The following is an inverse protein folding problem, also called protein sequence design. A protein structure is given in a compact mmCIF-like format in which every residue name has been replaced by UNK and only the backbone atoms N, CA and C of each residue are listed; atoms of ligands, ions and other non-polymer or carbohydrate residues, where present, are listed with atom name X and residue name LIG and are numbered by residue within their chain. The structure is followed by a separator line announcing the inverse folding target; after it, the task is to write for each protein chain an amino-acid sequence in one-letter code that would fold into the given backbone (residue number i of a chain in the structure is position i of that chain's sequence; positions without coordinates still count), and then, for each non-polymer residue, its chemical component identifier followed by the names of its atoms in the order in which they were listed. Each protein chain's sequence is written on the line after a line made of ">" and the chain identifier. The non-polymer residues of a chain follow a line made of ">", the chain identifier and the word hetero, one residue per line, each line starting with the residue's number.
data_IF_328002459227
#
_entry.id   IF_328002459227
#
_cell.length_a   1.000
_cell.length_b   1.000
_cell.length_c   1.000
_cell.angle_alpha   90.00
_cell.angle_beta   90.00
_cell.angle_gamma   90.00
#
_symmetry.space_group_name_H-M   'P 1'
#
loop_
_entity.id
_entity.type
_entity.pdbx_description
1 polymer ?
2 non-polymer ?
3 water ?
#
# COMPACT_ATOMS: atom_id res chain seq x y z
N UNK A 19 -49.72 21.05 12.53
CA UNK A 19 -49.59 20.42 13.83
C UNK A 19 -48.28 20.82 14.54
N UNK A 20 -47.47 19.82 14.87
CA UNK A 20 -46.18 20.01 15.53
C UNK A 20 -45.14 19.10 14.87
N UNK A 21 -45.04 19.19 13.54
CA UNK A 21 -44.21 18.27 12.77
C UNK A 21 -42.83 18.82 12.44
N UNK A 22 -42.55 20.09 12.73
CA UNK A 22 -41.25 20.69 12.47
C UNK A 22 -40.22 20.22 13.48
N UNK A 23 -40.53 20.27 14.79
CA UNK A 23 -39.59 19.68 15.77
C UNK A 23 -39.35 18.21 15.52
N UNK A 24 -40.41 17.51 15.10
CA UNK A 24 -40.30 16.11 14.71
C UNK A 24 -39.37 15.95 13.52
N UNK A 25 -39.56 16.75 12.46
CA UNK A 25 -38.71 16.63 11.29
C UNK A 25 -37.26 16.95 11.63
N UNK A 26 -37.03 18.00 12.43
CA UNK A 26 -35.67 18.34 12.81
C UNK A 26 -34.99 17.18 13.52
N UNK A 27 -35.70 16.57 14.48
CA UNK A 27 -35.11 15.43 15.20
C UNK A 27 -34.83 14.27 14.25
N UNK A 28 -35.77 13.98 13.35
CA UNK A 28 -35.57 12.88 12.40
C UNK A 28 -34.37 13.13 11.50
N UNK A 29 -34.26 14.34 10.94
CA UNK A 29 -33.17 14.63 10.00
C UNK A 29 -31.82 14.63 10.70
N UNK A 30 -31.74 15.26 11.87
CA UNK A 30 -30.48 15.31 12.60
C UNK A 30 -30.06 13.92 13.03
N UNK A 31 -31.03 13.09 13.43
CA UNK A 31 -30.71 11.73 13.83
C UNK A 31 -30.11 10.95 12.66
N UNK A 32 -30.75 11.06 11.48
CA UNK A 32 -30.21 10.38 10.31
C UNK A 32 -28.81 10.88 9.99
N UNK A 33 -28.61 12.20 10.02
CA UNK A 33 -27.29 12.81 9.81
C UNK A 33 -26.23 12.22 10.74
N UNK A 34 -26.56 12.14 12.04
CA UNK A 34 -25.63 11.54 13.01
C UNK A 34 -25.29 10.10 12.64
N UNK A 35 -26.27 9.33 12.15
CA UNK A 35 -26.01 7.91 11.82
C UNK A 35 -25.20 7.79 10.52
N UNK A 36 -25.54 8.59 9.52
CA UNK A 36 -24.81 8.54 8.25
C UNK A 36 -23.33 8.88 8.45
N UNK A 37 -23.01 9.88 9.29
CA UNK A 37 -21.60 10.18 9.52
C UNK A 37 -20.84 8.95 10.02
N UNK A 38 -21.48 8.18 10.91
CA UNK A 38 -20.83 6.98 11.43
C UNK A 38 -20.66 5.90 10.35
N UNK A 39 -21.59 5.79 9.39
CA UNK A 39 -21.27 4.88 8.28
C UNK A 39 -20.12 5.42 7.44
N UNK A 40 -20.11 6.72 7.17
CA UNK A 40 -19.04 7.33 6.37
C UNK A 40 -17.66 7.11 6.97
N UNK A 41 -17.55 7.08 8.31
CA UNK A 41 -16.24 6.91 8.95
C UNK A 41 -15.64 5.55 8.59
N UNK A 42 -16.50 4.50 8.60
CA UNK A 42 -16.07 3.16 8.19
C UNK A 42 -15.85 3.07 6.68
N UNK A 43 -16.63 3.82 5.90
CA UNK A 43 -16.41 3.85 4.45
C UNK A 43 -15.04 4.44 4.10
N UNK A 44 -14.70 5.58 4.72
CA UNK A 44 -13.40 6.21 4.53
C UNK A 44 -12.28 5.28 4.97
N UNK A 45 -12.49 4.57 6.08
CA UNK A 45 -11.49 3.59 6.49
C UNK A 45 -11.29 2.50 5.43
N UNK A 46 -12.37 2.02 4.81
CA UNK A 46 -12.24 1.02 3.74
C UNK A 46 -11.50 1.59 2.53
N UNK A 47 -11.76 2.86 2.19
CA UNK A 47 -11.02 3.51 1.11
C UNK A 47 -9.52 3.56 1.39
N UNK A 48 -9.13 3.82 2.66
CA UNK A 48 -7.71 3.88 2.95
C UNK A 48 -7.06 2.50 3.02
N UNK A 49 -7.75 1.50 3.60
CA UNK A 49 -7.08 0.25 3.95
C UNK A 49 -7.34 -0.88 2.98
N UNK A 50 -8.43 -0.83 2.23
CA UNK A 50 -8.79 -1.96 1.37
C UNK A 50 -7.77 -2.14 0.26
N UNK A 51 -7.46 -3.39 -0.05
CA UNK A 51 -6.62 -3.70 -1.20
C UNK A 51 -7.42 -4.07 -2.47
N UNK A 52 -8.72 -3.74 -2.54
CA UNK A 52 -9.58 -4.03 -3.70
C UNK A 52 -9.88 -2.72 -4.46
N UNK A 53 -9.06 -2.44 -5.48
CA UNK A 53 -9.07 -1.14 -6.16
C UNK A 53 -10.44 -0.77 -6.72
N UNK A 54 -11.13 -1.71 -7.36
CA UNK A 54 -12.41 -1.38 -7.97
C UNK A 54 -13.48 -1.10 -6.91
N UNK A 55 -13.40 -1.77 -5.76
CA UNK A 55 -14.26 -1.40 -4.63
C UNK A 55 -13.87 -0.03 -4.08
N UNK A 56 -12.57 0.28 -3.96
CA UNK A 56 -12.23 1.62 -3.51
C UNK A 56 -12.85 2.66 -4.45
N UNK A 57 -12.79 2.41 -5.76
CA UNK A 57 -13.40 3.35 -6.71
C UNK A 57 -14.90 3.48 -6.47
N UNK A 58 -15.57 2.34 -6.25
CA UNK A 58 -17.01 2.40 -5.98
C UNK A 58 -17.32 3.18 -4.70
N UNK A 59 -16.58 2.91 -3.62
CA UNK A 59 -16.80 3.63 -2.36
C UNK A 59 -16.57 5.13 -2.50
N UNK A 60 -15.51 5.55 -3.22
CA UNK A 60 -15.28 6.97 -3.46
C UNK A 60 -16.42 7.60 -4.25
N UNK A 61 -16.93 6.91 -5.27
CA UNK A 61 -18.08 7.43 -6.00
C UNK A 61 -19.28 7.60 -5.08
N UNK A 62 -19.53 6.58 -4.23
CA UNK A 62 -20.64 6.66 -3.27
C UNK A 62 -20.47 7.83 -2.30
N UNK A 63 -19.25 8.08 -1.82
CA UNK A 63 -19.05 9.27 -0.99
C UNK A 63 -19.38 10.54 -1.77
N UNK A 64 -18.99 10.58 -3.05
CA UNK A 64 -19.32 11.74 -3.87
C UNK A 64 -20.82 11.98 -3.95
N UNK A 65 -21.63 10.93 -3.91
CA UNK A 65 -23.08 11.15 -3.94
C UNK A 65 -23.65 11.48 -2.55
N UNK A 66 -23.15 10.81 -1.51
CA UNK A 66 -23.60 11.08 -0.15
C UNK A 66 -23.34 12.54 0.23
N UNK A 67 -22.23 13.10 -0.21
CA UNK A 67 -21.99 14.52 0.09
C UNK A 67 -23.11 15.38 -0.48
N UNK A 68 -23.57 15.07 -1.70
CA UNK A 68 -24.66 15.85 -2.27
C UNK A 68 -25.93 15.68 -1.44
N UNK A 69 -26.28 14.44 -1.09
CA UNK A 69 -27.51 14.24 -0.31
C UNK A 69 -27.45 14.96 1.04
N UNK A 70 -26.28 14.92 1.67
CA UNK A 70 -26.08 15.65 2.92
C UNK A 70 -26.26 17.16 2.72
N UNK A 71 -25.55 17.74 1.74
CA UNK A 71 -25.68 19.18 1.50
C UNK A 71 -27.13 19.60 1.26
N UNK A 72 -27.89 18.79 0.52
CA UNK A 72 -29.32 19.06 0.38
C UNK A 72 -29.99 19.06 1.74
N UNK A 73 -29.66 18.08 2.59
CA UNK A 73 -30.25 18.05 3.93
C UNK A 73 -29.95 19.35 4.68
N UNK A 74 -28.67 19.72 4.77
CA UNK A 74 -28.28 20.97 5.42
C UNK A 74 -29.06 22.15 4.87
N UNK A 75 -29.23 22.20 3.53
CA UNK A 75 -30.12 23.19 2.95
C UNK A 75 -31.50 23.11 3.59
N UNK A 76 -31.97 21.90 3.90
CA UNK A 76 -33.32 21.75 4.42
C UNK A 76 -33.42 22.25 5.87
N UNK A 77 -32.48 21.87 6.73
CA UNK A 77 -32.63 22.20 8.15
C UNK A 77 -32.19 23.63 8.48
N UNK A 78 -31.25 24.21 7.69
CA UNK A 78 -30.78 25.58 7.90
C UNK A 78 -31.91 26.50 8.38
N UNK A 79 -32.96 26.71 7.57
CA UNK A 79 -34.03 27.63 7.98
C UNK A 79 -34.83 27.17 9.19
N UNK A 80 -34.65 25.92 9.65
CA UNK A 80 -35.42 25.42 10.78
C UNK A 80 -34.73 25.63 12.12
N UNK A 81 -33.46 25.99 12.12
CA UNK A 81 -32.68 26.13 13.34
C UNK A 81 -32.50 27.63 13.59
N UNK A 82 -33.25 28.18 14.55
CA UNK A 82 -33.25 29.61 14.80
C UNK A 82 -32.85 30.02 16.20
N UNK A 83 -33.00 29.16 17.21
CA UNK A 83 -32.68 29.58 18.55
C UNK A 83 -31.16 29.65 18.75
N UNK A 84 -30.69 30.35 19.80
CA UNK A 84 -29.25 30.63 19.95
C UNK A 84 -28.32 29.44 20.08
N UNK A 85 -28.56 28.57 21.05
CA UNK A 85 -27.63 27.46 21.27
C UNK A 85 -27.55 26.55 20.04
N UNK A 86 -28.70 26.23 19.44
CA UNK A 86 -28.70 25.35 18.27
C UNK A 86 -28.00 26.01 17.08
N UNK A 87 -28.15 27.33 16.92
CA UNK A 87 -27.47 28.03 15.82
C UNK A 87 -25.96 28.13 16.07
N UNK A 88 -25.55 28.27 17.34
CA UNK A 88 -24.12 28.21 17.65
C UNK A 88 -23.55 26.84 17.30
N UNK A 89 -24.21 25.76 17.72
CA UNK A 89 -23.73 24.41 17.38
C UNK A 89 -23.73 24.18 15.87
N UNK A 90 -24.75 24.69 15.18
CA UNK A 90 -24.82 24.44 13.74
C UNK A 90 -23.72 25.18 12.99
N UNK A 91 -23.44 26.43 13.36
CA UNK A 91 -22.31 27.11 12.75
C UNK A 91 -21.00 26.41 13.08
N UNK A 92 -20.88 25.85 14.29
CA UNK A 92 -19.67 25.09 14.60
C UNK A 92 -19.53 23.85 13.70
N UNK A 93 -20.64 23.15 13.46
CA UNK A 93 -20.62 21.99 12.56
C UNK A 93 -20.27 22.41 11.14
N UNK A 94 -20.80 23.54 10.69
CA UNK A 94 -20.46 24.00 9.35
C UNK A 94 -18.97 24.27 9.22
N UNK A 95 -18.36 24.86 10.25
CA UNK A 95 -16.91 25.05 10.20
C UNK A 95 -16.16 23.72 10.16
N UNK A 96 -16.45 22.80 11.09
CA UNK A 96 -15.67 21.56 11.16
C UNK A 96 -15.92 20.67 9.93
N UNK A 97 -17.07 20.80 9.28
CA UNK A 97 -17.38 19.94 8.14
C UNK A 97 -16.47 20.22 6.94
N UNK A 98 -16.04 21.48 6.75
CA UNK A 98 -15.06 21.78 5.70
C UNK A 98 -13.75 21.02 5.94
N UNK A 99 -13.24 21.07 7.18
CA UNK A 99 -12.04 20.30 7.54
C UNK A 99 -12.25 18.82 7.23
N UNK A 100 -13.40 18.29 7.66
CA UNK A 100 -13.74 16.88 7.46
C UNK A 100 -13.72 16.49 5.98
N UNK A 101 -14.46 17.23 5.16
CA UNK A 101 -14.51 16.93 3.73
C UNK A 101 -13.12 17.03 3.11
N UNK A 102 -12.35 18.06 3.50
CA UNK A 102 -11.04 18.27 2.93
C UNK A 102 -10.12 17.07 3.16
N UNK A 103 -10.13 16.56 4.37
CA UNK A 103 -9.24 15.45 4.67
C UNK A 103 -9.78 14.14 4.07
N UNK A 104 -11.11 13.95 4.11
CA UNK A 104 -11.68 12.75 3.51
C UNK A 104 -11.32 12.68 2.03
N UNK A 105 -11.56 13.78 1.31
CA UNK A 105 -11.17 13.85 -0.10
C UNK A 105 -9.67 13.70 -0.28
N UNK A 106 -8.87 14.14 0.69
CA UNK A 106 -7.43 13.94 0.54
C UNK A 106 -7.06 12.47 0.61
N UNK A 107 -7.60 11.72 1.58
CA UNK A 107 -7.31 10.29 1.61
C UNK A 107 -7.81 9.61 0.34
N UNK A 108 -8.98 10.01 -0.13
CA UNK A 108 -9.53 9.45 -1.36
C UNK A 108 -8.63 9.71 -2.58
N UNK A 109 -8.18 10.96 -2.73
CA UNK A 109 -7.29 11.32 -3.84
C UNK A 109 -5.92 10.67 -3.71
N UNK A 110 -5.41 10.55 -2.49
CA UNK A 110 -4.14 9.89 -2.24
C UNK A 110 -4.20 8.42 -2.59
N UNK A 111 -5.32 7.78 -2.25
CA UNK A 111 -5.48 6.36 -2.55
C UNK A 111 -5.61 6.13 -4.04
N UNK A 112 -6.44 6.95 -4.71
CA UNK A 112 -6.57 6.86 -6.17
C UNK A 112 -5.26 7.13 -6.89
N UNK A 113 -4.32 7.84 -6.26
CA UNK A 113 -3.07 8.18 -6.92
C UNK A 113 -1.93 7.24 -6.54
N UNK A 114 -2.23 6.10 -5.93
CA UNK A 114 -1.21 5.13 -5.64
C UNK A 114 -0.39 5.39 -4.39
N UNK A 115 -0.79 6.33 -3.55
CA UNK A 115 -0.07 6.66 -2.34
C UNK A 115 -0.93 6.21 -1.17
N UNK A 116 -0.92 4.90 -0.89
CA UNK A 116 -1.79 4.33 0.13
C UNK A 116 -1.24 4.57 1.52
N UNK A 117 0.09 4.48 1.69
CA UNK A 117 0.65 4.68 3.02
C UNK A 117 0.30 6.06 3.56
N UNK A 118 0.40 7.08 2.69
CA UNK A 118 0.03 8.45 3.07
C UNK A 118 -1.48 8.59 3.22
N UNK A 119 -2.26 7.79 2.48
CA UNK A 119 -3.70 7.80 2.66
C UNK A 119 -4.07 7.33 4.06
N UNK A 120 -3.48 6.21 4.49
CA UNK A 120 -3.75 5.67 5.82
C UNK A 120 -3.27 6.65 6.90
N UNK A 121 -2.11 7.26 6.67
CA UNK A 121 -1.56 8.23 7.60
C UNK A 121 -2.48 9.43 7.76
N UNK A 122 -2.98 9.98 6.65
CA UNK A 122 -3.95 11.08 6.71
C UNK A 122 -5.23 10.63 7.42
N UNK A 123 -5.61 9.36 7.24
CA UNK A 123 -6.80 8.83 7.93
C UNK A 123 -6.62 8.90 9.45
N UNK A 124 -5.44 8.53 9.94
CA UNK A 124 -5.25 8.51 11.39
C UNK A 124 -5.00 9.91 11.95
N UNK A 125 -4.18 10.72 11.26
CA UNK A 125 -3.73 11.99 11.82
C UNK A 125 -4.72 13.12 11.58
N UNK A 126 -5.56 13.05 10.57
CA UNK A 126 -6.45 14.17 10.28
C UNK A 126 -7.92 13.75 10.26
N UNK A 127 -8.24 12.70 9.48
CA UNK A 127 -9.64 12.35 9.27
C UNK A 127 -10.33 11.98 10.57
N UNK A 128 -9.80 11.00 11.32
CA UNK A 128 -10.47 10.54 12.53
C UNK A 128 -10.66 11.67 13.54
N UNK A 129 -9.67 12.54 13.80
CA UNK A 129 -9.95 13.67 14.72
C UNK A 129 -11.04 14.59 14.23
N UNK A 130 -11.01 14.96 12.93
CA UNK A 130 -12.03 15.86 12.38
C UNK A 130 -13.41 15.23 12.44
N UNK A 131 -13.50 13.94 12.11
CA UNK A 131 -14.77 13.24 12.19
C UNK A 131 -15.21 13.13 13.64
N UNK A 132 -14.28 12.90 14.56
CA UNK A 132 -14.66 12.85 15.97
C UNK A 132 -15.28 14.17 16.42
N UNK A 133 -14.64 15.30 16.11
CA UNK A 133 -15.26 16.58 16.42
C UNK A 133 -16.65 16.72 15.81
N UNK A 134 -16.77 16.38 14.51
CA UNK A 134 -18.05 16.38 13.81
C UNK A 134 -19.11 15.61 14.58
N UNK A 135 -18.77 14.39 15.03
CA UNK A 135 -19.72 13.52 15.73
C UNK A 135 -20.12 14.12 17.07
N UNK A 136 -19.16 14.70 17.79
CA UNK A 136 -19.49 15.32 19.05
C UNK A 136 -20.50 16.44 18.85
N UNK A 137 -20.27 17.29 17.85
CA UNK A 137 -21.21 18.37 17.58
C UNK A 137 -22.58 17.84 17.14
N UNK A 138 -22.61 16.75 16.35
CA UNK A 138 -23.90 16.16 16.00
C UNK A 138 -24.61 15.60 17.26
N UNK A 139 -23.86 15.00 18.18
CA UNK A 139 -24.46 14.54 19.42
C UNK A 139 -25.06 15.67 20.23
N UNK A 140 -24.29 16.74 20.44
CA UNK A 140 -24.82 17.87 21.19
C UNK A 140 -26.06 18.45 20.52
N UNK A 141 -26.03 18.58 19.19
CA UNK A 141 -27.21 19.07 18.48
C UNK A 141 -28.41 18.13 18.70
N UNK A 142 -28.19 16.81 18.63
CA UNK A 142 -29.30 15.88 18.79
C UNK A 142 -29.93 15.98 20.18
N UNK A 143 -29.08 15.98 21.22
CA UNK A 143 -29.59 16.06 22.59
C UNK A 143 -30.33 17.36 22.82
N UNK A 144 -29.78 18.47 22.34
CA UNK A 144 -30.49 19.74 22.47
C UNK A 144 -31.85 19.68 21.78
N UNK A 145 -31.89 19.10 20.58
CA UNK A 145 -33.15 19.02 19.84
C UNK A 145 -34.16 18.12 20.54
N UNK A 146 -33.69 17.10 21.28
CA UNK A 146 -34.63 16.29 22.04
C UNK A 146 -35.24 17.08 23.18
N UNK A 147 -34.42 17.81 23.95
CA UNK A 147 -35.00 18.66 24.98
C UNK A 147 -36.00 19.64 24.38
N UNK A 148 -35.64 20.23 23.24
CA UNK A 148 -36.54 21.16 22.55
C UNK A 148 -37.84 20.48 22.12
N UNK A 149 -37.75 19.23 21.65
CA UNK A 149 -38.92 18.51 21.18
C UNK A 149 -39.88 18.21 22.32
N UNK A 150 -39.34 17.81 23.47
CA UNK A 150 -40.23 17.57 24.60
C UNK A 150 -40.84 18.87 25.11
N UNK A 151 -40.09 19.97 25.08
CA UNK A 151 -40.66 21.25 25.47
C UNK A 151 -41.82 21.63 24.55
N UNK A 152 -41.61 21.50 23.24
CA UNK A 152 -42.67 21.84 22.29
C UNK A 152 -43.86 20.93 22.48
N UNK A 153 -43.63 19.66 22.81
CA UNK A 153 -44.73 18.74 23.04
C UNK A 153 -45.54 19.17 24.26
N UNK A 154 -44.88 19.48 25.38
CA UNK A 154 -45.61 19.94 26.55
C UNK A 154 -46.44 21.17 26.22
N UNK A 155 -45.94 22.05 25.35
CA UNK A 155 -46.72 23.21 24.96
C UNK A 155 -47.94 22.81 24.13
N UNK A 156 -47.73 22.05 23.06
CA UNK A 156 -48.85 21.66 22.19
C UNK A 156 -49.93 20.95 22.99
N UNK A 157 -49.52 20.15 23.98
CA UNK A 157 -50.52 19.50 24.84
C UNK A 157 -51.18 20.51 25.75
N UNK A 158 -50.44 21.52 26.21
CA UNK A 158 -51.06 22.55 27.02
C UNK A 158 -52.03 23.41 26.24
N UNK A 159 -52.02 23.33 24.91
CA UNK A 159 -52.97 24.08 24.08
C UNK A 159 -54.14 23.20 23.65
N UNK A 160 -53.85 22.02 23.10
CA UNK A 160 -54.92 21.08 22.79
C UNK A 160 -55.73 20.76 24.03
N UNK A 161 -55.11 20.84 25.21
CA UNK A 161 -55.81 20.87 26.48
C UNK A 161 -55.97 22.34 26.86
N UNK A 162 -57.19 22.85 26.72
CA UNK A 162 -57.48 24.27 26.95
C UNK A 162 -57.22 25.10 25.70
N UNK B 19 38.81 -37.99 -15.91
CA UNK B 19 38.56 -37.62 -17.29
C UNK B 19 38.73 -36.12 -17.49
N UNK B 20 37.66 -35.44 -17.93
CA UNK B 20 37.64 -33.99 -18.12
C UNK B 20 36.36 -33.41 -17.52
N UNK B 21 36.17 -33.68 -16.23
CA UNK B 21 34.94 -33.35 -15.54
C UNK B 21 34.98 -31.99 -14.86
N UNK B 22 36.12 -31.31 -14.89
CA UNK B 22 36.20 -29.99 -14.29
C UNK B 22 35.53 -28.95 -15.18
N UNK B 23 35.81 -28.92 -16.50
CA UNK B 23 35.03 -28.04 -17.39
C UNK B 23 33.55 -28.39 -17.42
N UNK B 24 33.20 -29.68 -17.38
CA UNK B 24 31.79 -30.07 -17.31
C UNK B 24 31.15 -29.52 -16.03
N UNK B 25 31.84 -29.65 -14.90
CA UNK B 25 31.33 -29.13 -13.64
C UNK B 25 31.20 -27.61 -13.69
N UNK B 26 32.19 -26.93 -14.25
CA UNK B 26 32.12 -25.49 -14.36
C UNK B 26 30.90 -25.07 -15.16
N UNK B 27 30.66 -25.72 -16.30
CA UNK B 27 29.51 -25.36 -17.11
C UNK B 27 28.20 -25.64 -16.38
N UNK B 28 28.09 -26.79 -15.71
CA UNK B 28 26.85 -27.10 -14.99
C UNK B 28 26.59 -26.06 -13.90
N UNK B 29 27.63 -25.70 -13.15
CA UNK B 29 27.46 -24.76 -12.05
C UNK B 29 27.09 -23.37 -12.58
N UNK B 30 27.78 -22.90 -13.61
CA UNK B 30 27.48 -21.58 -14.17
C UNK B 30 26.08 -21.57 -14.79
N UNK B 31 25.69 -22.67 -15.43
CA UNK B 31 24.34 -22.73 -16.00
C UNK B 31 23.28 -22.66 -14.90
N UNK B 32 23.47 -23.42 -13.82
CA UNK B 32 22.54 -23.35 -12.69
C UNK B 32 22.46 -21.94 -12.11
N UNK B 33 23.61 -21.32 -11.86
CA UNK B 33 23.68 -19.93 -11.38
C UNK B 33 22.87 -19.00 -12.28
N UNK B 34 23.09 -19.13 -13.60
CA UNK B 34 22.38 -18.30 -14.57
C UNK B 34 20.87 -18.47 -14.42
N UNK B 35 20.41 -19.70 -14.21
CA UNK B 35 18.97 -19.92 -14.10
C UNK B 35 18.41 -19.40 -12.77
N UNK B 36 19.13 -19.65 -11.66
CA UNK B 36 18.71 -19.20 -10.34
C UNK B 36 18.58 -17.67 -10.27
N UNK B 37 19.47 -16.93 -10.91
CA UNK B 37 19.31 -15.47 -10.88
C UNK B 37 17.98 -15.07 -11.50
N UNK B 38 17.62 -15.71 -12.61
CA UNK B 38 16.34 -15.36 -13.25
C UNK B 38 15.13 -15.75 -12.38
N UNK B 39 15.21 -16.84 -11.63
CA UNK B 39 14.11 -17.09 -10.68
C UNK B 39 14.13 -16.04 -9.56
N UNK B 40 15.32 -15.64 -9.11
CA UNK B 40 15.42 -14.63 -8.06
C UNK B 40 14.74 -13.32 -8.46
N UNK B 41 14.88 -12.91 -9.72
CA UNK B 41 14.27 -11.65 -10.16
C UNK B 41 12.74 -11.71 -10.00
N UNK B 42 12.14 -12.87 -10.32
CA UNK B 42 10.70 -13.08 -10.16
C UNK B 42 10.29 -13.13 -8.70
N UNK B 43 11.14 -13.75 -7.87
CA UNK B 43 10.86 -13.82 -6.44
C UNK B 43 10.87 -12.43 -5.81
N UNK B 44 11.91 -11.64 -6.14
CA UNK B 44 12.05 -10.28 -5.63
C UNK B 44 10.87 -9.42 -6.06
N UNK B 45 10.42 -9.58 -7.31
CA UNK B 45 9.24 -8.89 -7.78
C UNK B 45 8.02 -9.29 -6.95
N UNK B 46 7.91 -10.57 -6.59
CA UNK B 46 6.78 -11.01 -5.77
C UNK B 46 6.83 -10.37 -4.37
N UNK B 47 8.01 -10.31 -3.76
CA UNK B 47 8.18 -9.67 -2.46
C UNK B 47 7.79 -8.19 -2.52
N UNK B 48 8.14 -7.51 -3.61
CA UNK B 48 7.83 -6.09 -3.73
C UNK B 48 6.34 -5.85 -3.95
N UNK B 49 5.69 -6.65 -4.80
CA UNK B 49 4.33 -6.35 -5.21
C UNK B 49 3.24 -7.13 -4.46
N UNK B 50 3.55 -8.30 -3.91
CA UNK B 50 2.49 -9.15 -3.36
C UNK B 50 1.80 -8.49 -2.17
N UNK B 51 0.48 -8.68 -2.07
CA UNK B 51 -0.28 -8.24 -0.91
C UNK B 51 -0.55 -9.36 0.11
N UNK B 52 0.26 -10.44 0.11
CA UNK B 52 0.14 -11.54 1.08
C UNK B 52 1.35 -11.52 2.05
N UNK B 53 1.16 -10.89 3.22
CA UNK B 53 2.25 -10.63 4.15
C UNK B 53 3.03 -11.90 4.52
N UNK B 54 2.31 -12.99 4.83
CA UNK B 54 2.97 -14.22 5.29
C UNK B 54 3.70 -14.93 4.16
N UNK B 55 3.15 -14.86 2.94
CA UNK B 55 3.87 -15.35 1.77
C UNK B 55 5.10 -14.48 1.49
N UNK B 56 4.97 -13.15 1.62
CA UNK B 56 6.16 -12.31 1.47
C UNK B 56 7.22 -12.71 2.50
N UNK B 57 6.80 -12.96 3.75
CA UNK B 57 7.77 -13.38 4.77
C UNK B 57 8.46 -14.67 4.35
N UNK B 58 7.68 -15.61 3.82
CA UNK B 58 8.26 -16.87 3.36
C UNK B 58 9.24 -16.67 2.22
N UNK B 59 8.91 -15.84 1.23
CA UNK B 59 9.83 -15.60 0.11
C UNK B 59 11.14 -14.94 0.58
N UNK B 60 11.05 -13.94 1.48
CA UNK B 60 12.29 -13.37 2.01
C UNK B 60 13.12 -14.43 2.74
N UNK B 61 12.47 -15.31 3.50
CA UNK B 61 13.23 -16.37 4.15
C UNK B 61 13.94 -17.24 3.11
N UNK B 62 13.21 -17.63 2.07
CA UNK B 62 13.79 -18.44 1.00
C UNK B 62 14.99 -17.75 0.35
N UNK B 63 14.90 -16.44 0.10
CA UNK B 63 16.04 -15.71 -0.43
C UNK B 63 17.23 -15.73 0.53
N UNK B 64 16.96 -15.59 1.83
CA UNK B 64 18.06 -15.63 2.78
C UNK B 64 18.81 -16.96 2.69
N UNK B 65 18.11 -18.06 2.38
CA UNK B 65 18.81 -19.34 2.26
C UNK B 65 19.48 -19.52 0.89
N UNK B 66 18.81 -19.07 -0.17
CA UNK B 66 19.41 -19.16 -1.50
C UNK B 66 20.73 -18.40 -1.57
N UNK B 67 20.81 -17.25 -0.90
CA UNK B 67 22.09 -16.54 -0.88
C UNK B 67 23.20 -17.41 -0.31
N UNK B 68 22.90 -18.16 0.76
CA UNK B 68 23.91 -19.05 1.34
C UNK B 68 24.32 -20.15 0.37
N UNK B 69 23.35 -20.82 -0.26
CA UNK B 69 23.72 -21.87 -1.22
C UNK B 69 24.54 -21.30 -2.39
N UNK B 70 24.16 -20.13 -2.91
CA UNK B 70 24.95 -19.50 -3.97
C UNK B 70 26.36 -19.19 -3.48
N UNK B 71 26.50 -18.57 -2.31
CA UNK B 71 27.82 -18.23 -1.77
C UNK B 71 28.72 -19.47 -1.67
N UNK B 72 28.16 -20.59 -1.22
CA UNK B 72 28.96 -21.81 -1.24
C UNK B 72 29.37 -22.18 -2.66
N UNK B 73 28.44 -22.07 -3.63
CA UNK B 73 28.82 -22.38 -5.01
C UNK B 73 30.01 -21.54 -5.45
N UNK B 74 29.93 -20.20 -5.28
CA UNK B 74 31.07 -19.34 -5.60
C UNK B 74 32.33 -19.85 -4.93
N UNK B 75 32.22 -20.26 -3.67
CA UNK B 75 33.36 -20.89 -3.02
C UNK B 75 33.85 -22.08 -3.83
N UNK B 76 32.94 -22.81 -4.48
CA UNK B 76 33.34 -23.99 -5.22
C UNK B 76 34.06 -23.64 -6.53
N UNK B 77 33.50 -22.70 -7.30
CA UNK B 77 34.02 -22.44 -8.64
C UNK B 77 35.23 -21.49 -8.65
N UNK B 78 35.33 -20.59 -7.67
CA UNK B 78 36.44 -19.66 -7.55
C UNK B 78 37.78 -20.30 -7.91
N UNK B 79 38.23 -21.34 -7.20
CA UNK B 79 39.55 -21.91 -7.52
C UNK B 79 39.60 -22.55 -8.90
N UNK B 80 38.47 -22.73 -9.57
CA UNK B 80 38.43 -23.39 -10.86
C UNK B 80 38.55 -22.42 -12.02
N UNK B 81 38.44 -21.11 -11.77
CA UNK B 81 38.47 -20.09 -12.80
C UNK B 81 39.80 -19.36 -12.70
N UNK B 82 40.73 -19.66 -13.63
CA UNK B 82 42.10 -19.16 -13.54
C UNK B 82 42.56 -18.34 -14.75
N UNK B 83 41.96 -18.53 -15.92
CA UNK B 83 42.45 -17.84 -17.10
C UNK B 83 42.06 -16.36 -17.05
N UNK B 84 42.73 -15.52 -17.85
CA UNK B 84 42.53 -14.07 -17.76
C UNK B 84 41.11 -13.62 -18.01
N UNK B 85 40.53 -13.96 -19.18
CA UNK B 85 39.20 -13.46 -19.52
C UNK B 85 38.14 -13.94 -18.53
N UNK B 86 38.17 -15.22 -18.17
CA UNK B 86 37.18 -15.73 -17.22
C UNK B 86 37.37 -15.11 -15.83
N UNK B 87 38.61 -14.90 -15.40
CA UNK B 87 38.84 -14.30 -14.09
C UNK B 87 38.42 -12.84 -14.05
N UNK B 88 38.59 -12.14 -15.17
CA UNK B 88 38.07 -10.78 -15.32
C UNK B 88 36.55 -10.75 -15.20
N UNK B 89 35.86 -11.61 -15.96
CA UNK B 89 34.40 -11.64 -15.87
C UNK B 89 33.95 -11.99 -14.45
N UNK B 90 34.66 -12.91 -13.80
CA UNK B 90 34.28 -13.34 -12.46
C UNK B 90 34.43 -12.21 -11.45
N UNK B 91 35.52 -11.44 -11.55
CA UNK B 91 35.66 -10.28 -10.68
C UNK B 91 34.58 -9.24 -10.96
N UNK B 92 34.18 -9.08 -12.22
CA UNK B 92 33.09 -8.14 -12.51
C UNK B 92 31.79 -8.61 -11.87
N UNK B 93 31.50 -9.91 -11.97
CA UNK B 93 30.31 -10.49 -11.34
C UNK B 93 30.36 -10.34 -9.82
N UNK B 94 31.54 -10.52 -9.24
CA UNK B 94 31.66 -10.33 -7.80
C UNK B 94 31.38 -8.88 -7.41
N UNK B 95 31.84 -7.91 -8.20
CA UNK B 95 31.52 -6.51 -7.94
C UNK B 95 30.01 -6.26 -8.05
N UNK B 96 29.41 -6.66 -9.17
CA UNK B 96 27.98 -6.41 -9.42
C UNK B 96 27.08 -7.15 -8.41
N UNK B 97 27.55 -8.26 -7.86
CA UNK B 97 26.71 -9.02 -6.93
C UNK B 97 26.52 -8.28 -5.59
N UNK B 98 27.52 -7.52 -5.14
CA UNK B 98 27.33 -6.73 -3.93
C UNK B 98 26.19 -5.73 -4.11
N UNK B 99 26.22 -4.98 -5.22
CA UNK B 99 25.15 -4.05 -5.55
C UNK B 99 23.81 -4.76 -5.58
N UNK B 100 23.80 -5.93 -6.23
CA UNK B 100 22.58 -6.73 -6.36
C UNK B 100 21.99 -7.11 -5.00
N UNK B 101 22.81 -7.71 -4.12
CA UNK B 101 22.33 -8.13 -2.82
C UNK B 101 21.88 -6.95 -1.97
N UNK B 102 22.64 -5.84 -2.04
CA UNK B 102 22.30 -4.67 -1.25
C UNK B 102 20.91 -4.19 -1.61
N UNK B 103 20.63 -4.12 -2.92
CA UNK B 103 19.35 -3.57 -3.34
C UNK B 103 18.20 -4.56 -3.10
N UNK B 104 18.43 -5.84 -3.38
CA UNK B 104 17.36 -6.81 -3.14
C UNK B 104 16.96 -6.82 -1.68
N UNK B 105 17.97 -6.85 -0.79
CA UNK B 105 17.69 -6.76 0.64
C UNK B 105 17.04 -5.44 1.00
N UNK B 106 17.31 -4.37 0.26
CA UNK B 106 16.63 -3.13 0.59
C UNK B 106 15.13 -3.20 0.26
N UNK B 107 14.75 -3.72 -0.91
CA UNK B 107 13.32 -3.85 -1.21
C UNK B 107 12.64 -4.79 -0.21
N UNK B 108 13.33 -5.87 0.17
CA UNK B 108 12.84 -6.80 1.19
C UNK B 108 12.61 -6.10 2.54
N UNK B 109 13.60 -5.32 2.99
CA UNK B 109 13.49 -4.61 4.27
C UNK B 109 12.40 -3.53 4.22
N UNK B 110 12.26 -2.84 3.09
CA UNK B 110 11.21 -1.84 2.95
C UNK B 110 9.84 -2.49 3.04
N UNK B 111 9.69 -3.67 2.44
CA UNK B 111 8.39 -4.32 2.48
C UNK B 111 8.09 -4.85 3.87
N UNK B 112 9.08 -5.46 4.54
CA UNK B 112 8.84 -5.94 5.91
C UNK B 112 8.47 -4.81 6.86
N UNK B 113 8.88 -3.57 6.55
CA UNK B 113 8.62 -2.44 7.43
C UNK B 113 7.39 -1.64 7.03
N UNK B 114 6.56 -2.17 6.13
CA UNK B 114 5.33 -1.47 5.80
C UNK B 114 5.46 -0.38 4.77
N UNK B 115 6.57 -0.30 4.06
CA UNK B 115 6.77 0.73 3.05
C UNK B 115 6.83 0.05 1.68
N UNK B 116 5.64 -0.28 1.14
CA UNK B 116 5.54 -1.05 -0.10
C UNK B 116 5.84 -0.20 -1.31
N UNK B 117 5.40 1.07 -1.27
CA UNK B 117 5.67 1.99 -2.38
C UNK B 117 7.17 2.19 -2.59
N UNK B 118 7.91 2.35 -1.49
CA UNK B 118 9.35 2.50 -1.57
C UNK B 118 10.03 1.22 -2.00
N UNK B 119 9.47 0.07 -1.63
CA UNK B 119 9.99 -1.22 -2.08
C UNK B 119 9.84 -1.37 -3.59
N UNK B 120 8.67 -1.02 -4.13
CA UNK B 120 8.44 -1.09 -5.58
C UNK B 120 9.36 -0.15 -6.33
N UNK B 121 9.55 1.07 -5.79
CA UNK B 121 10.44 2.02 -6.43
C UNK B 121 11.88 1.50 -6.46
N UNK B 122 12.37 1.00 -5.32
CA UNK B 122 13.72 0.43 -5.32
C UNK B 122 13.80 -0.75 -6.27
N UNK B 123 12.71 -1.53 -6.41
CA UNK B 123 12.72 -2.64 -7.36
C UNK B 123 12.98 -2.15 -8.78
N UNK B 124 12.28 -1.09 -9.19
CA UNK B 124 12.39 -0.65 -10.57
C UNK B 124 13.68 0.14 -10.84
N UNK B 125 14.06 1.03 -9.93
CA UNK B 125 15.15 1.95 -10.25
C UNK B 125 16.54 1.40 -9.92
N UNK B 126 16.66 0.45 -8.99
CA UNK B 126 17.97 -0.06 -8.60
C UNK B 126 18.10 -1.57 -8.80
N UNK B 127 17.17 -2.35 -8.25
CA UNK B 127 17.33 -3.79 -8.28
C UNK B 127 17.40 -4.31 -9.72
N UNK B 128 16.40 -4.00 -10.54
CA UNK B 128 16.37 -4.55 -11.89
C UNK B 128 17.58 -4.17 -12.72
N UNK B 129 18.08 -2.93 -12.74
CA UNK B 129 19.32 -2.67 -13.51
C UNK B 129 20.49 -3.50 -13.02
N UNK B 130 20.67 -3.61 -11.70
CA UNK B 130 21.74 -4.45 -11.16
C UNK B 130 21.55 -5.93 -11.54
N UNK B 131 20.32 -6.41 -11.50
CA UNK B 131 20.08 -7.79 -11.90
C UNK B 131 20.38 -7.99 -13.38
N UNK B 132 20.03 -7.00 -14.19
CA UNK B 132 20.35 -7.05 -15.61
C UNK B 132 21.85 -7.12 -15.83
N UNK B 133 22.63 -6.29 -15.12
CA UNK B 133 24.08 -6.42 -15.21
C UNK B 133 24.55 -7.81 -14.80
N UNK B 134 24.06 -8.29 -13.64
CA UNK B 134 24.38 -9.63 -13.15
C UNK B 134 24.17 -10.68 -14.22
N UNK B 135 22.99 -10.66 -14.86
CA UNK B 135 22.63 -11.66 -15.86
C UNK B 135 23.49 -11.52 -17.10
N UNK B 136 23.80 -10.30 -17.53
CA UNK B 136 24.65 -10.11 -18.69
C UNK B 136 26.03 -10.73 -18.45
N UNK B 137 26.62 -10.42 -17.29
CA UNK B 137 27.92 -11.00 -16.98
C UNK B 137 27.85 -12.53 -16.82
N UNK B 138 26.76 -13.07 -16.26
CA UNK B 138 26.64 -14.54 -16.23
C UNK B 138 26.50 -15.13 -17.65
N UNK B 139 25.78 -14.47 -18.55
CA UNK B 139 25.73 -14.95 -19.91
C UNK B 139 27.10 -14.98 -20.58
N UNK B 140 27.85 -13.87 -20.47
CA UNK B 140 29.21 -13.84 -21.04
C UNK B 140 30.08 -14.93 -20.42
N UNK B 141 29.97 -15.12 -19.10
CA UNK B 141 30.75 -16.18 -18.48
C UNK B 141 30.35 -17.55 -19.04
N UNK B 142 29.05 -17.81 -19.19
CA UNK B 142 28.61 -19.11 -19.66
C UNK B 142 29.10 -19.38 -21.09
N UNK B 143 28.85 -18.43 -22.02
CA UNK B 143 29.28 -18.64 -23.40
C UNK B 143 30.79 -18.83 -23.48
N UNK B 144 31.55 -18.04 -22.72
CA UNK B 144 33.00 -18.19 -22.66
C UNK B 144 33.37 -19.60 -22.20
N UNK B 145 32.70 -20.09 -21.16
CA UNK B 145 32.98 -21.43 -20.64
C UNK B 145 32.61 -22.51 -21.63
N UNK B 146 31.60 -22.26 -22.48
CA UNK B 146 31.22 -23.23 -23.51
C UNK B 146 32.29 -23.33 -24.60
N UNK B 147 32.80 -22.20 -25.07
CA UNK B 147 33.94 -22.23 -25.99
C UNK B 147 35.14 -22.91 -25.35
N UNK B 148 35.41 -22.60 -24.08
CA UNK B 148 36.53 -23.22 -23.39
C UNK B 148 36.34 -24.73 -23.27
N UNK B 149 35.12 -25.16 -22.95
CA UNK B 149 34.85 -26.59 -22.78
C UNK B 149 34.98 -27.35 -24.09
N UNK B 150 34.47 -26.78 -25.19
CA UNK B 150 34.66 -27.46 -26.46
C UNK B 150 36.13 -27.50 -26.86
N UNK B 151 36.90 -26.45 -26.56
CA UNK B 151 38.34 -26.53 -26.82
C UNK B 151 38.98 -27.67 -26.02
N UNK B 152 38.64 -27.80 -24.74
CA UNK B 152 39.19 -28.89 -23.94
C UNK B 152 38.78 -30.24 -24.50
N UNK B 153 37.54 -30.34 -24.98
CA UNK B 153 37.07 -31.59 -25.57
C UNK B 153 37.89 -31.94 -26.81
N UNK B 154 38.08 -30.96 -27.70
CA UNK B 154 38.92 -31.21 -28.86
C UNK B 154 40.30 -31.66 -28.44
N UNK B 155 40.79 -31.15 -27.31
CA UNK B 155 42.12 -31.56 -26.85
C UNK B 155 42.13 -33.02 -26.44
N UNK B 156 41.23 -33.43 -25.54
CA UNK B 156 41.26 -34.83 -25.08
C UNK B 156 41.16 -35.77 -26.27
N UNK B 157 40.39 -35.40 -27.29
CA UNK B 157 40.26 -36.23 -28.49
C UNK B 157 41.55 -36.23 -29.31
N UNK B 158 42.33 -35.16 -29.22
CA UNK B 158 43.60 -35.08 -29.94
C UNK B 158 44.55 -36.21 -29.58
N UNK B 159 44.21 -37.01 -28.58
CA UNK B 159 45.06 -38.12 -28.17
C UNK B 159 44.58 -39.43 -28.80
X LIG C 1 -22.77 10.10 4.60
X LIG C 1 -22.18 8.99 4.55
X LIG C 1 -23.85 10.20 3.97
X LIG C 1 -22.24 11.27 5.42
X LIG C 1 -21.39 12.31 4.67
X LIG C 1 -22.17 12.82 3.56
X LIG C 1 -20.99 13.45 5.63
X LIG C 1 -21.21 14.85 5.08
X LIG C 1 -21.18 15.10 3.85
X LIG C 1 -21.40 15.80 5.88
X LIG C 1 -20.15 11.62 4.11
X LIG C 1 -19.00 11.78 4.60
X LIG C 1 -20.23 10.86 3.13
X LIG C 1 -23.09 11.79 5.87
X LIG C 1 -21.64 10.87 6.24
X LIG C 1 -21.73 12.61 2.72
X LIG C 1 -19.95 13.33 5.90
X LIG C 1 -21.58 13.34 6.55
X LIG D 1 18.87 -17.63 -6.10
X LIG D 1 19.20 -18.77 -5.70
X LIG D 1 17.67 -17.29 -6.03
X LIG D 1 19.92 -16.67 -6.67
X LIG D 1 20.55 -15.74 -5.63
X LIG D 1 20.98 -16.55 -4.50
X LIG D 1 21.74 -14.98 -6.23
X LIG D 1 22.88 -14.75 -5.27
X LIG D 1 24.04 -14.49 -5.69
X LIG D 1 22.73 -14.80 -4.04
X LIG D 1 19.48 -14.75 -5.18
X LIG D 1 19.69 -13.51 -5.15
X LIG D 1 18.35 -15.17 -4.85
X LIG D 1 20.71 -17.26 -7.14
X LIG D 1 19.45 -16.07 -7.45
X LIG D 1 20.48 -16.28 -3.70
X LIG D 1 21.39 -14.01 -6.60
X LIG D 1 22.11 -15.53 -7.10
#
# INVERSE_FOLDING_TARGET
>A
MHHHHHHQLHSVGKATQQMMQEPLTKERLISDWNSNVSVAVARTTAIAKSSDASLVQFLAADAAATTKSTANVLKQIEPLITQPAEREILDKIMQVRKTYIASRDKVSQLKADGMAEEAESTLINSYVPAAQGYLKLLGELLNLQRASLDAKAAEVEQIESSSRT
>B
MHHHHHHQLHSVGKATQQMMQEPLTKERLISDWNSNVSVAVARTTAIAKSSDASLVQFLAADAAATTKSTANVLKQIEPLITQPAEREILDKIMQVRKTYIASRDKVSQLKADGMAEEAESTLINSYVPAAQGYLKLLGELLNLQRASLDAKAAEVEQIESSSRT
>C hetero
1 CIT C1 O1 O2 C2 C3 O7 C4 C5 O3 O4 C6 O5 O6 H21 H22 HO7 H41 H42
>D hetero
1 CIT C1 O1 O2 C2 C3 O7 C4 C5 O3 O4 C6 O5 O6 H21 H22 HO7 H41 H42
#
